data_IF_531433326885
#
_entry.id   IF_531433326885
#
_cell.length_a   1.000
_cell.length_b   1.000
_cell.length_c   1.000
_cell.angle_alpha   90.00
_cell.angle_beta   90.00
_cell.angle_gamma   90.00
#
_symmetry.space_group_name_H-M   'P 1'
#
loop_
_entity.id
_entity.type
_entity.pdbx_description
1 polymer ?
#
# COMPACT_ATOMS: atom_id res chain seq x y z
N UNK A 1 -9.64 18.33 29.62
CA UNK A 1 -8.33 19.07 29.44
C UNK A 1 -8.13 18.72 28.19
N UNK A 2 -7.91 19.78 26.80
CA UNK A 2 -7.38 19.16 25.98
C UNK A 2 -5.61 18.99 25.69
N UNK A 3 -5.15 17.86 25.26
CA UNK A 3 -3.85 18.41 25.68
C UNK A 3 -3.04 19.28 24.22
N UNK A 4 -2.71 20.51 24.18
CA UNK A 4 -2.10 20.72 23.21
C UNK A 4 -1.40 20.07 22.08
N UNK A 5 -0.98 20.87 20.81
CA UNK A 5 -0.69 20.17 19.33
C UNK A 5 0.89 19.49 19.99
N UNK A 6 1.14 18.15 20.04
CA UNK A 6 1.84 17.68 20.15
C UNK A 6 2.72 18.22 18.22
N UNK A 7 3.74 18.76 18.28
CA UNK A 7 4.57 18.31 16.85
C UNK A 7 4.31 16.80 16.12
N UNK A 8 3.44 16.95 14.59
CA UNK A 8 4.05 15.38 14.14
C UNK A 8 5.40 14.82 14.40
N UNK A 9 5.77 13.77 14.97
CA UNK A 9 6.34 12.47 14.82
C UNK A 9 7.60 12.69 13.69
N UNK A 10 8.88 13.08 13.95
CA UNK A 10 9.27 13.26 12.72
C UNK A 10 10.67 12.52 12.97
N UNK A 11 11.23 11.75 12.36
CA UNK A 11 10.53 10.77 11.57
C UNK A 11 9.39 10.35 11.87
N UNK A 12 8.40 9.88 11.15
CA UNK A 12 7.40 8.86 11.08
C UNK A 12 7.61 7.50 11.41
N UNK A 13 8.12 7.22 12.57
CA UNK A 13 8.72 6.37 13.54
C UNK A 13 7.88 6.27 15.20
N UNK A 14 7.33 5.54 15.71
CA UNK A 14 7.40 5.05 16.68
C UNK A 14 7.68 6.21 18.12
N UNK A 15 6.88 6.44 19.04
CA UNK A 15 7.71 7.03 19.76
C UNK A 15 9.08 7.21 20.12
N UNK A 16 9.04 6.11 20.59
CA UNK A 16 10.00 5.00 21.67
C UNK A 16 10.86 3.90 21.05
N UNK A 17 11.24 4.61 19.47
CA UNK A 17 11.77 4.00 18.54
C UNK A 17 13.76 3.72 18.96
N UNK A 18 14.23 2.81 19.02
CA UNK A 18 15.77 2.70 19.49
C UNK A 18 16.55 3.24 18.09
N UNK A 19 16.46 3.98 16.52
CA UNK A 19 17.26 4.30 15.93
C UNK A 19 17.52 5.40 16.24
N UNK A 20 18.58 5.42 16.07
CA UNK A 20 19.50 7.22 15.96
C UNK A 20 20.18 7.87 14.73
N UNK A 21 20.40 8.73 14.10
CA UNK A 21 20.38 9.76 13.12
C UNK A 21 19.57 9.21 11.73
N UNK A 22 18.13 9.09 12.28
CA UNK A 22 17.34 8.60 11.40
C UNK A 22 16.69 10.33 10.80
N UNK A 23 17.06 10.80 9.76
CA UNK A 23 17.07 11.82 8.81
C UNK A 23 15.18 11.63 7.88
N UNK A 24 14.43 13.23 8.19
CA UNK A 24 13.39 12.95 7.55
C UNK A 24 13.78 12.99 6.18
N UNK A 25 13.97 12.13 5.68
CA UNK A 25 14.50 11.90 3.87
C UNK A 25 13.68 11.34 3.44
N UNK A 26 13.83 10.54 2.04
CA UNK A 26 13.30 9.35 0.90
C UNK A 26 14.37 8.73 0.85
N UNK A 27 14.08 7.63 0.96
CA UNK A 27 14.62 6.08 1.56
C UNK A 27 14.71 5.06 0.39
N UNK A 28 15.63 4.74 -0.29
CA UNK A 28 15.24 3.74 -1.39
C UNK A 28 14.49 2.07 -0.88
N UNK A 29 13.80 1.70 -1.49
CA UNK A 29 13.47 0.07 -1.67
C UNK A 29 14.86 -0.12 -2.66
N UNK A 30 14.88 -1.64 -2.49
CA UNK A 30 15.25 -2.94 -3.59
C UNK A 30 14.06 -3.36 -4.84
N UNK A 31 12.96 -2.33 -4.53
CA UNK A 31 11.58 -2.77 -5.83
C UNK A 31 11.95 -2.03 -6.73
N UNK A 32 11.89 -2.66 -7.91
CA UNK A 32 11.65 -1.89 -9.89
C UNK A 32 9.82 -1.28 -9.27
N UNK A 33 9.86 -0.71 -10.05
CA UNK A 33 8.57 -0.55 -10.12
C UNK A 33 7.84 -1.01 -11.80
N UNK A 34 7.08 -2.02 -11.85
CA UNK A 34 6.63 -2.75 -12.75
C UNK A 34 6.59 -2.27 -14.27
N UNK A 35 5.79 -0.84 -14.07
CA UNK A 35 5.36 -0.25 -14.97
C UNK A 35 6.24 0.58 -15.77
N UNK A 36 7.33 0.75 -14.97
CA UNK A 36 8.64 1.96 -15.92
C UNK A 36 10.24 1.24 -14.51
N UNK A 37 10.60 0.53 -15.10
CA UNK A 37 11.53 -0.40 -14.61
C UNK A 37 13.02 0.26 -14.75
N UNK A 38 13.17 1.20 -14.95
CA UNK A 38 13.93 2.25 -14.58
C UNK A 38 13.99 3.45 -13.39
N UNK A 39 12.69 3.04 -12.64
CA UNK A 39 12.19 3.37 -11.92
C UNK A 39 12.05 2.42 -10.48
N UNK A 40 12.87 3.04 -8.78
CA UNK A 40 12.29 2.22 -8.12
C UNK A 40 11.61 2.92 -6.79
N UNK A 41 10.79 1.58 -6.03
CA UNK A 41 10.36 2.38 -4.95
C UNK A 41 10.76 3.31 -3.99
N UNK A 42 10.44 4.28 -4.16
CA UNK A 42 11.13 5.04 -1.77
C UNK A 42 9.99 5.47 -1.22
N UNK A 43 10.70 5.47 0.09
CA UNK A 43 9.97 5.77 1.29
C UNK A 43 10.15 7.18 1.71
N UNK A 44 8.79 8.35 2.09
CA UNK A 44 9.42 9.02 2.81
C UNK A 44 9.42 8.84 4.24
N UNK A 45 10.15 9.28 5.17
CA UNK A 45 10.30 9.29 6.18
C UNK A 45 9.90 10.48 7.40
N UNK A 46 9.59 11.50 6.46
CA UNK A 46 8.87 12.55 7.47
C UNK A 46 7.42 12.19 7.48
N UNK A 47 7.02 12.09 6.20
CA UNK A 47 5.24 11.65 6.22
C UNK A 47 4.60 10.25 5.84
N UNK A 48 5.83 9.14 5.74
CA UNK A 48 5.80 7.46 5.51
C UNK A 48 5.02 7.52 3.96
N UNK A 49 5.30 8.01 3.25
CA UNK A 49 4.36 8.34 1.60
C UNK A 49 5.41 7.42 0.95
N UNK A 50 4.79 6.30 0.26
CA UNK A 50 5.58 5.30 -1.13
C UNK A 50 5.33 5.98 -2.30
N UNK A 51 6.40 6.66 -2.98
CA UNK A 51 6.53 7.06 -4.32
C UNK A 51 7.96 6.41 -5.18
N UNK A 52 7.66 6.98 -6.54
CA UNK A 52 8.51 6.26 -7.27
C UNK A 52 9.75 7.29 -8.02
N UNK A 53 10.69 6.65 -8.33
CA UNK A 53 11.58 8.08 -9.26
C UNK A 53 12.85 7.21 -9.64
N UNK A 54 13.15 8.16 -10.85
CA UNK A 54 14.07 7.39 -11.62
C UNK A 54 15.47 6.62 -10.85
N UNK A 55 16.14 5.47 -11.61
CA UNK A 55 17.07 4.72 -10.59
C UNK A 55 18.10 5.66 -10.45
N UNK A 56 18.54 6.66 -10.99
CA UNK A 56 19.74 7.51 -11.30
C UNK A 56 19.62 9.06 -10.27
N UNK A 57 18.70 9.03 -9.54
CA UNK A 57 18.17 9.73 -8.03
C UNK A 57 19.44 9.37 -6.71
N UNK A 58 19.50 10.10 -6.18
CA UNK A 58 20.38 9.83 -4.86
C UNK A 58 19.56 10.07 -3.54
N UNK A 59 19.05 8.56 -2.95
CA UNK A 59 17.98 8.93 -1.81
C UNK A 59 19.00 7.96 -0.70
N UNK A 60 18.91 8.21 0.23
CA UNK A 60 19.17 7.38 1.56
C UNK A 60 18.65 6.19 1.78
N UNK A 61 19.77 4.88 2.12
CA UNK A 61 19.29 3.23 2.46
C UNK A 61 19.16 3.32 3.99
N UNK A 62 18.44 2.30 3.85
CA UNK A 62 18.17 1.94 4.98
C UNK A 62 18.13 0.41 5.34
N UNK A 63 19.47 -0.24 5.45
CA UNK A 63 19.66 -1.77 5.26
C UNK A 63 18.62 -2.32 6.80
N UNK A 64 18.18 -3.81 6.43
CA UNK A 64 17.39 -4.53 7.06
C UNK A 64 17.68 -5.66 6.80
N UNK A 65 17.78 -6.75 7.95
CA UNK A 65 18.24 -7.97 7.99
C UNK A 65 17.27 -9.10 8.59
N UNK A 66 17.90 -10.58 8.48
CA UNK A 66 16.44 -11.55 9.06
C UNK A 66 15.52 -11.78 7.77
N UNK A 67 14.22 -12.57 8.77
CA UNK A 67 12.97 -13.10 7.97
C UNK A 67 11.92 -12.64 8.88
N UNK A 68 11.16 -11.87 8.26
CA UNK A 68 9.61 -11.42 8.73
C UNK A 68 8.29 -12.66 8.58
N UNK A 69 8.25 -12.82 9.40
CA UNK A 69 7.05 -13.90 9.62
C UNK A 69 5.82 -12.96 9.10
N UNK A 70 5.67 -11.59 9.45
CA UNK A 70 4.33 -10.98 9.07
C UNK A 70 4.47 -10.17 8.26
N UNK A 71 5.75 -9.40 7.28
CA UNK A 71 5.22 -8.81 6.31
C UNK A 71 5.70 -9.80 4.73
N UNK A 72 4.76 -9.73 3.72
CA UNK A 72 4.86 -10.11 3.02
C UNK A 72 5.77 -9.80 2.04
N UNK A 73 5.46 -10.79 0.90
CA UNK A 73 6.89 -10.67 -0.06
C UNK A 73 5.81 -9.86 -1.07
N UNK A 74 7.01 -8.87 -1.89
CA UNK A 74 6.05 -7.71 -2.38
C UNK A 74 5.52 -8.04 -3.98
N UNK A 75 5.66 -9.29 -4.37
CA UNK A 75 5.55 -9.54 -5.45
C UNK A 75 6.55 -9.39 -7.08
N UNK A 76 7.42 -8.35 -6.29
CA UNK A 76 8.54 -8.78 -7.45
C UNK A 76 9.35 -9.58 -7.65
N UNK A 77 9.87 -10.53 -8.79
CA UNK A 77 10.44 -11.93 -9.16
C UNK A 77 11.10 -11.49 -10.14
N UNK A 78 11.53 -10.17 -11.01
CA UNK A 78 12.28 -9.97 -12.15
C UNK A 78 13.51 -9.01 -11.66
N UNK A 79 14.61 -8.60 -12.16
CA UNK A 79 15.73 -7.81 -11.65
C UNK A 79 15.97 -6.98 -12.65
N UNK A 80 16.37 -5.61 -12.79
CA UNK A 80 16.68 -4.55 -13.41
C UNK A 80 17.69 -3.47 -13.34
N UNK A 81 18.48 -3.92 -14.19
CA UNK A 81 19.80 -2.57 -14.04
C UNK A 81 18.89 -0.86 -14.31
N UNK A 82 19.64 -0.06 -13.83
CA UNK A 82 19.38 1.24 -13.66
C UNK A 82 18.23 1.98 -14.90
N UNK A 83 18.90 1.63 -16.32
CA UNK A 83 18.20 2.02 -17.88
C UNK A 83 16.45 1.39 -17.39
N UNK A 84 16.66 0.26 -16.78
CA UNK A 84 15.32 -0.60 -16.58
C UNK A 84 15.35 -1.83 -17.33
N UNK A 85 16.67 -2.16 -18.09
CA UNK A 85 16.41 -2.83 -18.62
C UNK A 85 16.84 -4.42 -17.96
N UNK A 86 16.09 -5.77 -18.70
CA UNK A 86 16.05 -6.86 -18.29
C UNK A 86 17.38 -7.13 -17.41
N UNK A 87 17.91 -8.24 -15.89
CA UNK A 87 19.07 -8.42 -16.36
C UNK A 87 18.60 -9.62 -15.79
N UNK A 88 19.78 -10.70 -15.11
CA UNK A 88 19.82 -11.87 -13.98
C UNK A 88 19.59 -11.46 -13.05
N UNK A 89 18.77 -12.10 -11.87
CA UNK A 89 18.43 -11.99 -10.80
C UNK A 89 20.13 -12.45 -9.79
N UNK A 90 20.62 -13.10 -9.96
CA UNK A 90 21.59 -13.54 -8.85
C UNK A 90 22.83 -12.85 -9.03
N UNK A 91 23.36 -12.34 -7.40
CA UNK A 91 24.00 -11.72 -6.77
C UNK A 91 24.02 -9.77 -6.76
N UNK A 92 22.39 -9.73 -7.10
CA UNK A 92 21.98 -8.52 -7.78
C UNK A 92 21.67 -7.60 -6.34
N UNK A 93 20.82 -8.00 -4.99
CA UNK A 93 20.33 -7.30 -4.57
C UNK A 93 19.24 -7.40 -4.04
N UNK A 94 18.66 -7.42 -5.60
CA UNK A 94 17.14 -7.06 -5.78
C UNK A 94 16.18 -7.51 -5.11
N UNK A 95 15.00 -6.95 -4.76
CA UNK A 95 14.36 -7.32 -4.42
C UNK A 95 13.36 -8.71 -5.21
N UNK A 96 13.38 -8.81 -6.32
CA UNK A 96 13.52 -9.66 -7.28
C UNK A 96 14.14 -11.22 -7.39
N UNK A 97 15.27 -10.73 -6.62
CA UNK A 97 16.03 -11.89 -6.03
C UNK A 97 16.18 -12.49 -4.94
N UNK A 98 15.77 -11.72 -4.44
CA UNK A 98 15.87 -11.84 -2.88
C UNK A 98 14.68 -12.45 -1.82
N UNK A 99 13.24 -11.84 -2.84
CA UNK A 99 11.89 -12.07 -2.39
C UNK A 99 12.08 -12.00 -0.99
N UNK A 100 11.98 -11.39 -0.08
CA UNK A 100 11.73 -11.28 1.44
C UNK A 100 10.81 -11.86 1.97
N UNK A 101 10.19 -11.87 2.97
CA UNK A 101 8.42 -11.77 3.39
C UNK A 101 8.07 -13.18 3.15
N UNK A 102 6.88 -13.34 4.08
CA UNK A 102 5.83 -14.43 3.82
C UNK A 102 5.55 -14.72 2.07
N UNK A 103 5.94 -15.68 1.61
CA UNK A 103 5.40 -15.72 0.45
C UNK A 103 3.62 -16.29 0.66
N UNK A 104 3.14 -15.56 -0.58
CA UNK A 104 1.52 -15.05 -1.17
C UNK A 104 1.47 -16.57 -0.98
N UNK A 105 -0.16 -17.20 -0.42
CA UNK A 105 -1.05 -18.12 -0.77
C UNK A 105 -1.18 -18.49 -2.39
N UNK A 106 -1.84 -19.49 -2.67
CA UNK A 106 -1.56 -19.88 -3.83
C UNK A 106 -2.89 -20.67 -4.36
N UNK A 107 -4.29 -20.20 -4.48
CA UNK A 107 -4.59 -19.13 -4.64
C UNK A 107 -4.59 -18.18 -3.72
N UNK A 108 -4.14 -16.75 -3.56
CA UNK A 108 -4.21 -15.80 -2.38
C UNK A 108 -5.25 -15.05 -2.65
N UNK A 109 -6.28 -14.77 -3.25
CA UNK A 109 -7.53 -13.88 -3.45
C UNK A 109 -8.85 -15.01 -3.88
N UNK A 110 -9.27 -15.35 -2.99
CA UNK A 110 -10.68 -16.48 -3.39
C UNK A 110 -12.24 -15.74 -3.15
N UNK A 111 -13.48 -15.89 -4.18
CA UNK A 111 -14.30 -15.88 -3.93
C UNK A 111 -15.19 -16.58 -3.27
N UNK A 112 -15.70 -16.32 -2.79
CA UNK A 112 -16.82 -17.40 -1.92
C UNK A 112 -18.14 -16.59 -1.82
N UNK A 113 -19.38 -16.86 -0.66
CA UNK A 113 -20.52 -16.35 -0.93
C UNK A 113 -20.29 -15.12 -0.12
N UNK A 114 -19.40 -15.28 1.01
CA UNK A 114 -19.44 -13.78 2.25
C UNK A 114 -18.34 -12.53 1.47
N UNK A 115 -18.24 -12.95 -0.07
CA UNK A 115 -17.30 -11.67 -0.41
C UNK A 115 -15.36 -12.75 -1.07
N UNK A 116 -14.88 -11.78 -1.45
CA UNK A 116 -13.30 -12.60 -1.78
C UNK A 116 -12.42 -12.49 -0.39
N UNK A 117 -12.07 -14.30 0.00
CA UNK A 117 -11.42 -14.12 1.14
C UNK A 117 -9.83 -13.77 0.55
N UNK A 118 -8.91 -12.74 1.44
CA UNK A 118 -7.72 -12.68 0.92
C UNK A 118 -7.07 -13.82 2.40
N UNK A 119 -6.10 -15.10 1.54
CA UNK A 119 -5.77 -15.88 2.63
C UNK A 119 -4.35 -15.63 3.14
N UNK A 120 -3.85 -14.45 2.69
CA UNK A 120 -2.77 -13.72 3.10
C UNK A 120 -3.04 -12.96 4.26
N UNK A 121 -3.94 -12.38 4.48
CA UNK A 121 -4.55 -11.54 5.77
C UNK A 121 -5.55 -12.00 6.85
N UNK A 122 -6.35 -12.91 6.01
CA UNK A 122 -7.64 -13.22 6.76
C UNK A 122 -8.77 -12.64 6.36
N UNK A 123 -8.79 -11.31 5.71
CA UNK A 123 -9.48 -10.49 5.59
C UNK A 123 -10.83 -11.21 4.50
N UNK A 124 -11.43 -10.51 4.35
CA UNK A 124 -12.72 -10.41 3.52
C UNK A 124 -13.10 -9.33 2.58
N UNK A 125 -12.91 -9.06 1.54
CA UNK A 125 -13.08 -7.85 0.67
C UNK A 125 -14.47 -7.79 -0.20
N UNK A 126 -15.13 -6.72 -0.55
CA UNK A 126 -16.15 -6.44 -1.03
C UNK A 126 -16.04 -6.81 -2.39
N UNK A 127 -16.89 -7.86 -3.09
CA UNK A 127 -17.02 -8.03 -4.53
C UNK A 127 -16.71 -7.39 -5.47
N UNK A 128 -17.56 -6.15 -4.91
CA UNK A 128 -17.76 -4.41 -6.05
C UNK A 128 -16.61 -4.07 -5.24
N UNK A 129 -15.48 -3.39 -6.12
CA UNK A 129 -14.91 -2.39 -5.45
C UNK A 129 -14.42 -1.06 -5.70
N UNK A 130 -16.15 -0.87 -5.93
CA UNK A 130 -16.76 0.75 -6.65
C UNK A 130 -18.21 1.16 -5.78
N UNK A 131 -18.24 0.79 -4.31
CA UNK A 131 -19.49 1.10 -3.68
C UNK A 131 -20.49 1.88 -4.08
N UNK A 132 -19.67 3.18 -4.12
CA UNK A 132 -20.39 4.34 -4.46
C UNK A 132 -20.68 4.95 -5.57
N UNK A 133 -20.45 3.64 -6.95
CA UNK A 133 -20.23 3.52 -8.26
C UNK A 133 -19.76 5.38 -8.84
N UNK A 134 -18.43 5.77 -8.10
CA UNK A 134 -17.98 7.07 -8.11
C UNK A 134 -17.51 7.46 -7.06
N UNK A 135 -16.05 8.78 -7.29
CA UNK A 135 -15.42 9.15 -6.43
C UNK A 135 -15.95 10.28 -5.55
N UNK A 136 -15.58 9.80 -4.11
CA UNK A 136 -17.06 10.64 -3.28
C UNK A 136 -15.78 11.21 -2.03
N UNK A 137 -15.93 12.47 -1.24
CA UNK A 137 -15.64 12.96 0.09
C UNK A 137 -15.09 11.53 0.53
N UNK A 138 -13.93 12.13 1.74
CA UNK A 138 -13.86 11.08 2.28
C UNK A 138 -14.65 10.89 3.49
N UNK A 139 -15.43 11.66 4.18
CA UNK A 139 -16.72 11.38 5.09
C UNK A 139 -17.69 10.95 4.52
N UNK A 140 -18.06 11.12 2.83
CA UNK A 140 -19.07 9.86 2.29
C UNK A 140 -18.64 8.59 2.14
N UNK A 141 -17.11 8.42 1.91
CA UNK A 141 -16.86 6.93 1.76
C UNK A 141 -17.03 6.44 3.06
N UNK A 142 -16.52 6.54 4.35
CA UNK A 142 -16.84 6.26 5.57
C UNK A 142 -18.25 6.12 5.52
N UNK A 143 -19.27 6.81 5.61
CA UNK A 143 -20.79 6.56 5.93
C UNK A 143 -21.03 5.99 4.97
N UNK A 144 -21.07 5.71 3.56
CA UNK A 144 -21.24 4.48 2.51
C UNK A 144 -20.80 2.96 3.33
N UNK A 145 -19.51 3.11 3.28
CA UNK A 145 -19.03 2.04 4.10
C UNK A 145 -19.55 1.48 5.51
N UNK A 146 -20.19 1.86 5.86
CA UNK A 146 -20.90 1.97 7.71
C UNK A 146 -22.26 1.83 7.00
N UNK A 147 -22.59 2.02 6.22
CA UNK A 147 -24.04 1.67 5.88
C UNK A 147 -24.90 0.74 5.24
N UNK A 148 -23.77 -0.10 4.36
CA UNK A 148 -23.70 -1.74 4.74
C UNK A 148 -24.19 -2.40 5.31
N UNK A 149 -23.75 -2.22 6.61
CA UNK A 149 -23.84 -2.87 7.89
C UNK A 149 -22.89 -3.93 7.94
N UNK A 150 -23.33 -5.41 8.75
CA UNK A 150 -22.79 -6.53 8.60
C UNK A 150 -21.04 -6.77 8.64
N UNK A 151 -20.35 -5.85 9.11
CA UNK A 151 -18.94 -5.55 9.21
C UNK A 151 -18.18 -5.12 8.56
N UNK A 152 -19.11 -4.77 7.16
CA UNK A 152 -18.15 -3.17 6.46
C UNK A 152 -17.77 -2.54 7.05
N UNK A 153 -16.36 -2.20 6.50
CA UNK A 153 -16.14 -0.96 6.82
C UNK A 153 -14.64 -0.39 6.18
N UNK A 154 -14.86 0.78 5.90
CA UNK A 154 -13.29 1.38 4.86
C UNK A 154 -12.21 0.46 5.44
N UNK A 155 -11.08 0.35 4.65
CA UNK A 155 -9.93 0.00 5.21
C UNK A 155 -9.14 1.16 5.64
N UNK A 156 -7.95 0.08 6.58
CA UNK A 156 -7.10 1.21 6.54
C UNK A 156 -5.94 0.90 5.50
N UNK A 157 -4.41 2.32 5.95
CA UNK A 157 -3.87 2.38 5.04
C UNK A 157 -2.90 1.01 5.00
N UNK A 158 -3.06 0.28 5.98
CA UNK A 158 -1.90 -0.91 5.78
C UNK A 158 -2.73 -1.97 5.34
N UNK A 159 -4.15 -1.93 5.49
CA UNK A 159 -5.00 -2.90 4.38
C UNK A 159 -4.89 -3.00 3.66
N UNK A 160 -4.94 -1.81 3.11
CA UNK A 160 -5.48 -1.44 1.47
C UNK A 160 -3.60 -1.72 0.69
N UNK A 161 -2.66 -1.20 1.21
CA UNK A 161 -0.75 -1.62 0.84
C UNK A 161 -0.81 -3.34 0.97
N UNK A 162 -1.18 -3.93 1.87
CA UNK A 162 -1.26 -5.72 1.54
C UNK A 162 -2.11 -6.04 -0.20
N UNK A 163 -2.69 -5.11 -0.77
CA UNK A 163 -3.33 -5.59 -1.61
C UNK A 163 -2.27 -5.34 -3.34
N UNK A 164 -1.43 -4.39 -2.49
CA UNK A 164 -0.14 -4.06 -3.83
C UNK A 164 0.66 -5.12 -4.17
N UNK A 165 0.39 -4.93 -5.57
CA UNK A 165 1.70 -6.30 -6.22
C UNK A 165 2.48 -5.91 -6.82
N UNK A 166 3.44 -5.27 -6.34
CA UNK A 166 5.04 -4.31 -6.70
C UNK A 166 5.44 -5.46 -8.28
N UNK A 167 4.87 -6.50 -8.56
CA UNK A 167 5.36 -7.12 -10.01
C UNK A 167 4.26 -7.33 -10.70
N UNK A 168 3.17 -6.23 -10.53
CA UNK A 168 2.22 -5.99 -11.73
C UNK A 168 2.11 -4.23 -11.55
N UNK A 169 0.97 -3.98 -12.71
CA UNK A 169 0.37 -2.53 -12.91
C UNK A 169 -0.79 -2.42 -13.65
N UNK A 170 -1.62 -1.49 -13.26
CA UNK A 170 -2.57 -1.20 -14.17
C UNK A 170 -4.03 -2.97 -14.22
N UNK A 171 -3.75 -3.17 -13.33
CA UNK A 171 -3.82 -3.03 -12.11
C UNK A 171 -2.63 -3.72 -11.41
N UNK A 172 -2.00 -3.39 -10.27
CA UNK A 172 -1.20 -3.25 -9.41
C UNK A 172 -1.53 -4.14 -8.29
N UNK A 173 -2.85 -5.45 -8.70
CA UNK A 173 -2.96 -6.24 -7.70
C UNK A 173 -3.35 -8.08 -8.16
N UNK A 174 -3.00 -8.40 -6.99
CA UNK A 174 -2.86 -9.68 -6.94
C UNK A 174 -3.72 -10.73 -8.02
N UNK A 175 -3.43 -11.56 -8.58
CA UNK A 175 -4.33 -12.23 -9.05
C UNK A 175 -5.63 -12.81 -8.58
N UNK A 176 -6.67 -13.06 -8.91
CA UNK A 176 -8.11 -13.69 -8.47
C UNK A 176 -9.08 -12.35 -7.70
N UNK A 177 -8.66 -11.22 -8.31
CA UNK A 177 -9.15 -10.16 -7.39
C UNK A 177 -10.61 -9.95 -7.59
N UNK A 178 -11.05 -8.72 -7.46
CA UNK A 178 -12.70 -8.38 -7.93
C UNK A 178 -13.25 -8.85 -8.74
N UNK A 179 -14.08 -9.26 -9.46
CA UNK A 179 -15.06 -9.00 -10.14
C UNK A 179 -15.82 -7.46 -11.24
N UNK A 180 -15.98 -6.68 -10.47
CA UNK A 180 -16.52 -5.29 -10.36
C UNK A 180 -14.70 -4.80 -11.24
N UNK A 181 -15.01 -3.48 -11.54
CA UNK A 181 -13.80 -2.38 -12.42
C UNK A 181 -13.18 -2.29 -11.00
N UNK A 182 -12.22 -2.31 -11.21
CA UNK A 182 -11.11 -1.86 -10.67
C UNK A 182 -10.59 -0.20 -10.54
N UNK A 183 -10.72 0.61 -10.14
CA UNK A 183 -10.83 1.92 -9.83
C UNK A 183 -9.35 2.34 -10.01
N UNK A 184 -8.65 3.27 -10.18
CA UNK A 184 -7.26 4.18 -9.56
C UNK A 184 -6.92 4.28 -9.14
N UNK A 185 -7.76 4.81 -7.91
CA UNK A 185 -7.65 4.72 -6.64
C UNK A 185 -8.78 4.32 -5.33
N UNK A 186 -8.53 4.38 -4.03
CA UNK A 186 -9.56 4.38 -3.42
C UNK A 186 -8.79 4.77 -2.06
N UNK A 187 -10.18 5.26 -1.13
CA UNK A 187 -9.71 6.01 0.27
C UNK A 187 -9.08 5.01 1.71
N UNK A 188 -8.25 4.71 2.04
CA UNK A 188 -8.24 4.17 3.42
C UNK A 188 -8.78 5.39 4.56
N UNK A 189 -9.34 4.64 5.75
CA UNK A 189 -10.04 5.04 7.03
C UNK A 189 -8.39 6.23 7.96
N UNK A 190 -7.38 5.45 6.92
CA UNK A 190 -6.52 5.80 8.07
C UNK A 190 -6.04 7.98 7.33
N UNK A 191 -6.25 8.63 8.64
CA UNK A 191 -6.18 10.09 8.50
C UNK A 191 -4.47 10.32 8.32
N UNK A 192 -3.91 11.21 7.33
CA UNK A 192 -2.47 11.62 7.20
C UNK A 192 -2.30 12.55 8.72
N UNK A 193 -1.22 12.21 9.14
CA UNK A 193 -0.53 12.48 10.67
C UNK A 193 -0.33 14.06 10.09
N UNK A 194 0.51 14.38 9.05
CA UNK A 194 1.12 15.84 8.56
C UNK A 194 0.35 16.75 8.13
N UNK A 195 -1.02 16.13 7.28
CA UNK A 195 -2.15 17.17 7.15
C UNK A 195 -3.18 16.80 7.51
N UNK A 196 -4.25 16.67 8.49
CA UNK A 196 -4.93 16.22 8.96
C UNK A 196 -6.55 16.37 8.39
N UNK A 197 -6.62 17.34 7.06
CA UNK A 197 -7.67 17.66 6.44
C UNK A 197 -7.03 16.94 5.26
N UNK A 198 -6.22 15.72 4.82
CA UNK A 198 -5.53 14.64 3.98
C UNK A 198 -5.91 13.44 4.40
N UNK A 199 -6.25 12.35 3.54
CA UNK A 199 -6.32 11.09 3.94
C UNK A 199 -5.57 10.13 3.19
N UNK A 200 -5.02 8.97 3.44
CA UNK A 200 -4.12 8.37 2.79
C UNK A 200 -5.09 7.35 1.84
N UNK A 201 -4.59 7.17 0.90
CA UNK A 201 -4.82 6.25 -0.29
C UNK A 201 -4.09 5.22 -1.24
N UNK A 202 -4.64 4.44 -1.63
CA UNK A 202 -3.69 3.74 -2.44
C UNK A 202 -4.23 3.75 -4.07
N UNK A 203 -3.15 4.24 -4.74
CA UNK A 203 -3.56 3.97 -5.77
C UNK A 203 -2.97 2.63 -7.03
N UNK A 204 -4.36 2.24 -7.40
CA UNK A 204 -4.18 0.43 -8.21
C UNK A 204 -2.86 0.72 -9.29
N UNK A 205 -3.08 1.72 -10.23
CA UNK A 205 -2.71 2.09 -11.55
C UNK A 205 -0.63 1.38 -11.18
N UNK A 206 -0.29 1.50 -9.72
CA UNK A 206 1.29 1.01 -9.58
C UNK A 206 1.54 0.97 -8.25
N UNK A 207 0.54 0.49 -7.65
CA UNK A 207 0.21 0.18 -6.15
C UNK A 207 0.95 1.10 -4.63
N UNK A 208 0.95 2.57 -5.45
CA UNK A 208 1.79 3.87 -4.55
C UNK A 208 1.07 3.90 -3.24
N UNK A 209 0.96 4.21 -2.73
CA UNK A 209 0.26 4.78 -1.21
C UNK A 209 0.67 6.23 -0.70
N UNK A 210 -0.64 7.29 -1.25
CA UNK A 210 -0.31 8.76 -1.30
C UNK A 210 -1.88 9.21 -0.71
N UNK A 211 -1.54 10.23 -0.84
CA UNK A 211 -3.07 10.81 0.37
C UNK A 211 -3.27 11.86 -1.00
N UNK A 212 -5.11 12.36 -0.39
CA UNK A 212 -5.80 13.03 -1.13
C UNK A 212 -6.34 14.20 -0.12
N UNK A 213 -6.70 15.11 -0.45
CA UNK A 213 -8.01 16.32 0.29
C UNK A 213 -8.87 15.43 0.53
N UNK A 214 -9.85 15.34 2.09
CA UNK A 214 -10.88 14.43 2.69
C UNK A 214 -12.11 15.01 1.83
N UNK A 215 -12.18 16.47 1.56
CA UNK A 215 -13.50 17.36 0.78
C UNK A 215 -13.62 16.90 -0.57
N UNK A 216 -12.30 16.68 -1.07
CA UNK A 216 -12.28 16.53 -2.80
C UNK A 216 -13.06 14.92 -2.64
N UNK A 217 -13.64 14.77 -4.32
CA UNK A 217 -13.79 13.90 -4.63
C UNK A 217 -13.08 13.07 -5.99
N UNK A 218 -11.80 12.40 -4.82
CA UNK A 218 -10.71 11.63 -5.47
C UNK A 218 -10.28 10.62 -5.69
N UNK A 219 -11.30 10.00 -4.85
CA UNK A 219 -11.18 8.40 -4.81
C UNK A 219 -12.44 7.68 -4.19
N UNK A 220 -12.53 6.04 -5.09
CA UNK A 220 -13.86 4.97 -4.75
C UNK A 220 -13.49 4.90 -3.28
N UNK A 221 -14.52 4.09 -2.83
CA UNK A 221 -14.64 3.48 -2.22
C UNK A 221 -14.88 1.56 -2.01
N UNK A 222 -13.46 0.56 -1.79
CA UNK A 222 -13.98 -0.38 -1.69
C UNK A 222 -13.55 -1.14 -0.11
N UNK A 223 -14.81 -1.78 0.22
CA UNK A 223 -14.58 -2.15 1.55
C UNK A 223 -14.18 -3.22 1.88
N UNK A 224 -14.10 -3.96 3.03
CA UNK A 224 -13.45 -4.90 3.82
C UNK A 224 -14.17 -5.25 4.92
N UNK A 225 -14.15 -6.69 5.14
CA UNK A 225 -14.84 -6.47 6.80
C UNK A 225 -13.90 -7.42 7.51
N UNK A 226 -13.52 -7.85 8.62
CA UNK A 226 -12.63 -8.93 9.24
C UNK A 226 -13.54 -10.58 8.75
N UNK A 227 -12.67 -11.26 8.98
CA UNK A 227 -13.32 -12.64 8.91
C UNK A 227 -14.23 -12.90 9.99
N UNK A 228 -15.10 -13.70 9.87
CA UNK A 228 -15.62 -14.68 10.77
C UNK A 228 -14.72 -15.67 11.67
N UNK A 229 -14.79 -15.75 12.44
CA UNK A 229 -13.77 -16.81 13.71
C UNK A 229 -14.80 -18.14 13.57
#
# INVERSE_FOLDING_TARGET
>A
MPRRGGRPFRPALPADHPFTGVFPSWFWTSTSVARTASHAWYVNMDGARTFFGGKDQSFFAWPVCGESRVLPVTGAVLCHSADGSLRDCPGTGEDGELRKGRVWPRPRLVTTAEGIEDRLTDLVWHPDPDACAGPVSWQEALAAAASMGNGWRLPNISELETLADCGRCAPALPPGGPGGRVCPGYWSSTTSMYEPDWAWALYTEDGGIGVGQKRDLHFHVWTLRDRAR
#
